data_IF_789594928985
#
_entry.id   IF_789594928985
#
_cell.length_a   1.000
_cell.length_b   1.000
_cell.length_c   1.000
_cell.angle_alpha   90.00
_cell.angle_beta   90.00
_cell.angle_gamma   90.00
#
_symmetry.space_group_name_H-M   'P 1'
#
loop_
_entity.id
_entity.type
_entity.pdbx_description
1 polymer ?
#
# COMPACT_ATOMS: atom_id res chain seq x y z
N UNK A 1 31.91 -53.72 -2.55
CA UNK A 1 30.97 -53.23 -3.81
C UNK A 1 31.33 -52.08 -4.38
N UNK A 2 32.72 -52.52 -5.28
CA UNK A 2 33.59 -51.08 -6.68
C UNK A 2 32.31 -51.04 -7.01
N UNK A 3 31.98 -49.26 -6.95
CA UNK A 3 31.13 -48.67 -7.85
C UNK A 3 31.96 -48.58 -8.83
N UNK A 4 31.97 -48.98 -10.20
CA UNK A 4 32.47 -48.66 -11.32
C UNK A 4 32.26 -47.31 -11.58
N UNK A 5 33.00 -46.07 -11.85
CA UNK A 5 33.02 -45.21 -12.14
C UNK A 5 33.11 -45.39 -13.83
N UNK A 6 31.97 -44.82 -14.42
CA UNK A 6 31.92 -45.00 -16.28
C UNK A 6 32.56 -43.52 -16.02
N UNK A 7 33.94 -43.66 -16.17
CA UNK A 7 34.68 -42.34 -17.02
C UNK A 7 34.03 -42.77 -18.38
N UNK A 8 33.46 -41.01 -19.21
CA UNK A 8 33.06 -40.61 -20.27
C UNK A 8 34.26 -41.02 -21.01
N UNK A 9 34.36 -42.31 -22.27
CA UNK A 9 35.67 -41.68 -23.24
C UNK A 9 35.45 -40.69 -23.93
N UNK A 10 36.94 -40.17 -24.53
CA UNK A 10 37.04 -38.90 -25.48
C UNK A 10 36.27 -39.19 -26.59
N UNK A 11 35.51 -40.31 -27.62
CA UNK A 11 34.49 -40.12 -28.53
C UNK A 11 33.31 -39.27 -28.13
N UNK A 12 32.89 -39.76 -26.96
CA UNK A 12 31.24 -39.64 -26.27
C UNK A 12 31.60 -37.79 -26.19
N UNK A 13 32.36 -37.28 -25.23
CA UNK A 13 32.39 -36.20 -25.03
C UNK A 13 33.03 -35.11 -26.52
N UNK A 14 33.36 -35.57 -27.23
CA UNK A 14 33.22 -34.95 -28.61
C UNK A 14 32.06 -34.47 -29.44
N UNK A 15 30.79 -35.92 -29.23
CA UNK A 15 29.59 -35.74 -29.66
C UNK A 15 28.96 -35.18 -29.20
N UNK A 16 29.05 -34.25 -28.05
CA UNK A 16 28.50 -33.65 -26.70
C UNK A 16 28.98 -32.23 -27.07
N UNK A 17 30.04 -31.75 -27.82
CA UNK A 17 30.70 -30.61 -28.02
C UNK A 17 31.73 -30.23 -27.11
N UNK A 18 32.23 -30.95 -25.61
CA UNK A 18 32.79 -30.77 -24.50
C UNK A 18 33.95 -31.07 -24.91
N UNK A 19 35.07 -30.21 -24.13
CA UNK A 19 36.71 -30.39 -24.30
C UNK A 19 36.88 -31.21 -23.14
N UNK A 20 37.33 -31.93 -23.13
CA UNK A 20 38.18 -33.03 -21.76
C UNK A 20 38.87 -31.84 -20.71
N UNK A 21 39.20 -30.88 -20.94
CA UNK A 21 39.56 -29.81 -20.31
C UNK A 21 38.22 -29.36 -18.98
N UNK A 22 37.12 -28.89 -19.60
CA UNK A 22 36.08 -28.64 -19.05
C UNK A 22 35.05 -29.57 -18.07
N UNK A 23 35.88 -31.15 -18.14
CA UNK A 23 35.47 -32.06 -17.44
C UNK A 23 36.57 -32.51 -15.97
N UNK A 24 37.33 -31.57 -16.44
CA UNK A 24 38.87 -32.10 -15.04
C UNK A 24 38.50 -31.85 -13.77
N UNK A 25 38.68 -32.66 -12.98
CA UNK A 25 38.25 -32.47 -11.81
C UNK A 25 38.52 -31.04 -11.04
N UNK A 26 37.87 -30.48 -10.73
CA UNK A 26 37.67 -29.04 -10.26
C UNK A 26 38.88 -29.04 -9.53
N UNK A 27 39.88 -28.04 -9.65
CA UNK A 27 41.66 -27.95 -8.94
C UNK A 27 41.04 -27.70 -7.77
N UNK A 28 42.09 -27.40 -6.25
CA UNK A 28 41.97 -27.51 -5.04
C UNK A 28 41.57 -26.08 -4.56
N UNK A 29 41.55 -24.91 -5.40
CA UNK A 29 41.45 -23.90 -5.26
C UNK A 29 39.99 -23.61 -6.00
N UNK A 30 39.31 -24.30 -7.29
CA UNK A 30 37.97 -23.99 -7.39
C UNK A 30 37.14 -24.55 -6.41
N UNK A 31 37.46 -25.75 -5.70
CA UNK A 31 36.78 -26.38 -4.57
C UNK A 31 36.48 -25.38 -3.77
N UNK A 32 38.21 -24.98 -3.11
CA UNK A 32 37.59 -24.00 -2.05
C UNK A 32 37.43 -22.64 -2.36
N UNK A 33 36.58 -22.06 -3.59
CA UNK A 33 36.25 -21.24 -4.26
C UNK A 33 34.41 -21.60 -4.03
N UNK A 34 34.27 -22.74 -4.45
CA UNK A 34 33.09 -23.46 -4.97
C UNK A 34 32.52 -23.61 -2.96
N UNK A 35 32.95 -23.97 -2.30
CA UNK A 35 33.09 -24.28 -0.78
C UNK A 35 33.25 -23.10 -0.01
N UNK A 36 33.50 -21.75 -0.41
CA UNK A 36 32.47 -20.81 -0.43
C UNK A 36 30.97 -20.43 0.01
N UNK A 37 30.43 -21.14 0.45
CA UNK A 37 29.04 -20.98 0.39
C UNK A 37 29.07 -19.29 1.52
N UNK A 38 28.70 -18.50 0.13
CA UNK A 38 28.36 -17.19 0.99
C UNK A 38 27.25 -17.09 1.79
N UNK A 39 27.76 -16.48 3.40
CA UNK A 39 26.83 -16.56 4.33
C UNK A 39 25.51 -16.42 4.14
N UNK A 40 24.56 -17.01 4.59
CA UNK A 40 23.06 -17.04 4.37
C UNK A 40 22.64 -16.25 4.87
N UNK A 41 22.14 -15.10 3.94
CA UNK A 41 21.88 -13.83 4.59
C UNK A 41 20.09 -14.17 4.68
N UNK A 42 19.81 -13.87 6.16
CA UNK A 42 18.01 -13.60 5.74
C UNK A 42 17.26 -12.99 5.17
N UNK A 43 15.99 -13.80 4.45
CA UNK A 43 15.23 -13.55 3.60
C UNK A 43 15.05 -11.49 3.57
N UNK A 44 14.57 -11.32 4.98
CA UNK A 44 14.21 -9.86 5.36
C UNK A 44 15.79 -8.79 5.53
N UNK A 45 16.41 -9.53 5.31
CA UNK A 45 18.31 -8.37 5.50
C UNK A 45 18.63 -8.77 3.85
N UNK A 46 18.23 -9.47 3.30
CA UNK A 46 18.23 -9.20 1.85
C UNK A 46 17.53 -8.16 1.10
N UNK A 47 16.28 -8.45 1.22
CA UNK A 47 14.96 -7.97 0.70
C UNK A 47 15.58 -5.95 0.98
N UNK A 48 15.84 -5.76 2.60
CA UNK A 48 16.13 -4.23 2.93
C UNK A 48 17.52 -3.88 2.54
N UNK A 49 18.55 -4.51 2.22
CA UNK A 49 19.41 -3.93 1.66
C UNK A 49 19.65 -3.83 0.19
N UNK A 50 18.60 -4.60 -0.50
CA UNK A 50 18.27 -4.22 -1.90
C UNK A 50 17.44 -3.04 -2.09
N UNK A 51 16.22 -2.83 -1.14
CA UNK A 51 15.74 -1.39 -1.08
C UNK A 51 16.45 -0.01 -0.90
N UNK A 52 17.67 -0.47 0.12
CA UNK A 52 18.59 0.69 0.31
C UNK A 52 19.59 0.80 -0.79
N UNK A 53 19.45 -0.10 -1.42
CA UNK A 53 20.62 -0.04 -2.85
C UNK A 53 19.84 1.49 -3.76
N UNK A 54 18.60 1.18 -3.99
CA UNK A 54 17.89 2.04 -4.50
C UNK A 54 17.78 3.57 -4.23
N UNK A 55 18.97 4.02 -4.52
CA UNK A 55 18.49 5.64 -4.47
C UNK A 55 17.40 6.15 -4.63
N UNK A 56 16.73 6.27 -5.66
CA UNK A 56 15.53 6.77 -6.02
C UNK A 56 14.32 6.77 -5.32
N UNK A 57 14.54 5.29 -4.31
CA UNK A 57 13.32 4.79 -3.36
C UNK A 57 13.99 5.93 -2.10
N UNK A 58 15.15 5.80 -1.68
CA UNK A 58 15.43 6.18 -0.60
C UNK A 58 15.34 7.43 -0.38
N UNK A 59 15.35 8.38 -1.54
CA UNK A 59 15.32 9.87 -1.77
C UNK A 59 13.45 10.16 -1.68
N UNK A 60 12.90 9.29 -2.35
CA UNK A 60 11.43 9.56 -2.41
C UNK A 60 11.07 8.98 -0.97
N UNK A 61 11.52 8.03 -0.34
CA UNK A 61 11.19 7.62 1.45
C UNK A 61 11.63 9.30 2.11
N UNK A 62 12.77 9.51 1.75
CA UNK A 62 13.34 10.92 2.64
C UNK A 62 11.96 11.67 2.19
N UNK A 63 11.97 11.95 1.04
CA UNK A 63 10.76 13.07 1.03
C UNK A 63 9.34 12.56 1.75
N UNK A 64 8.68 11.75 1.85
CA UNK A 64 7.74 11.39 2.13
C UNK A 64 7.70 11.69 3.76
N UNK A 65 9.07 11.10 4.53
CA UNK A 65 9.15 11.42 6.07
C UNK A 65 8.76 12.58 6.09
N UNK A 66 9.42 13.16 5.49
CA UNK A 66 9.87 14.89 5.42
C UNK A 66 8.39 15.49 5.59
N UNK A 67 7.96 14.84 4.54
CA UNK A 67 5.87 15.46 4.53
C UNK A 67 5.41 15.43 5.59
N UNK A 68 5.06 13.62 6.37
CA UNK A 68 4.94 13.39 7.01
C UNK A 68 4.76 14.41 8.34
N UNK A 69 6.41 14.56 8.83
CA UNK A 69 6.92 15.57 9.80
C UNK A 69 6.76 16.58 9.69
N UNK A 70 6.32 17.32 8.52
CA UNK A 70 5.76 18.48 8.18
C UNK A 70 4.41 18.75 8.58
N UNK A 71 3.33 17.74 8.10
CA UNK A 71 2.22 17.71 8.63
C UNK A 71 1.67 17.36 9.86
N UNK A 72 2.56 16.84 10.71
CA UNK A 72 2.47 16.72 11.94
C UNK A 72 3.19 18.05 12.82
N UNK A 73 4.03 18.31 12.33
CA UNK A 73 4.51 19.64 13.16
C UNK A 73 4.44 21.17 13.35
N UNK A 74 3.98 21.45 11.44
CA UNK A 74 3.28 22.48 11.40
C UNK A 74 2.41 22.79 12.03
N UNK A 75 1.17 22.15 12.02
CA UNK A 75 -0.10 22.44 12.70
C UNK A 75 0.44 22.12 14.15
N UNK A 76 0.73 22.16 15.08
CA UNK A 76 1.13 21.94 16.41
C UNK A 76 1.68 23.11 16.85
N UNK A 77 3.23 23.37 16.05
CA UNK A 77 4.08 24.74 16.37
C UNK A 77 3.43 26.19 15.97
N UNK A 78 2.94 26.20 15.03
CA UNK A 78 1.98 27.18 14.09
C UNK A 78 0.79 28.01 15.48
N UNK A 79 1.68 29.12 14.98
CA UNK A 79 0.15 29.67 16.13
C UNK A 79 -1.32 30.04 15.66
N UNK A 80 -0.85 29.55 14.16
CA UNK A 80 -2.29 29.74 13.51
C UNK A 80 -3.34 28.16 13.66
N UNK A 81 -4.77 28.24 13.95
CA UNK A 81 -4.97 26.71 13.53
C UNK A 81 -6.20 26.90 11.89
N UNK A 82 -6.67 25.74 11.99
CA UNK A 82 -6.87 25.29 10.30
C UNK A 82 -8.41 25.91 10.23
N UNK A 83 -8.64 26.27 11.32
CA UNK A 83 -10.08 26.65 11.57
C UNK A 83 -10.20 28.39 12.47
N UNK A 84 -8.98 28.94 12.22
CA UNK A 84 -8.68 30.33 12.71
C UNK A 84 -8.75 31.43 11.72
N UNK A 85 -9.95 32.15 11.78
CA UNK A 85 -9.39 33.05 11.23
C UNK A 85 -8.87 34.93 11.31
N UNK A 86 -8.14 35.08 10.16
CA UNK A 86 -7.12 36.36 10.31
C UNK A 86 -8.19 37.05 9.79
N UNK A 87 -7.70 38.38 10.06
CA UNK A 87 -8.49 39.88 9.71
C UNK A 87 -8.30 39.81 7.55
N UNK A 88 -6.82 39.14 7.65
CA UNK A 88 -6.07 38.89 6.44
C UNK A 88 -6.54 37.91 5.46
N UNK A 89 -7.68 38.55 4.53
CA UNK A 89 -8.15 37.94 3.78
C UNK A 89 -7.72 38.08 2.30
N UNK A 90 -7.60 37.01 1.65
CA UNK A 90 -7.09 36.12 0.27
C UNK A 90 -5.86 37.30 0.38
N UNK A 91 -4.85 37.13 1.27
CA UNK A 91 -3.56 37.85 1.13
C UNK A 91 -2.46 36.54 0.45
N UNK A 92 -1.50 37.39 -0.29
CA UNK A 92 -0.67 36.60 -0.79
C UNK A 92 0.54 35.94 -0.13
N UNK A 93 1.40 35.31 -0.09
CA UNK A 93 2.98 34.73 0.66
C UNK A 93 3.02 35.92 1.19
N UNK A 94 3.28 36.04 2.46
CA UNK A 94 4.19 36.69 3.59
C UNK A 94 4.77 35.90 4.88
N UNK A 95 5.82 36.66 5.53
CA UNK A 95 6.46 35.91 6.37
C UNK A 95 5.40 35.22 7.59
N UNK A 96 4.44 35.86 7.84
CA UNK A 96 3.16 35.40 8.33
C UNK A 96 2.69 34.48 7.97
N UNK A 97 2.13 34.45 6.56
CA UNK A 97 1.14 33.68 5.88
C UNK A 97 2.26 32.84 4.65
N UNK A 98 3.20 31.71 5.05
CA UNK A 98 4.21 31.33 3.64
C UNK A 98 3.66 31.22 2.68
N UNK A 99 1.95 30.28 2.81
CA UNK A 99 1.12 29.80 1.57
C UNK A 99 0.11 30.83 1.61
N UNK A 100 0.10 32.28 2.14
CA UNK A 100 -0.92 33.02 2.19
C UNK A 100 -2.15 32.55 2.54
N UNK A 101 -3.20 33.39 2.51
CA UNK A 101 -4.40 33.09 3.09
C UNK A 101 -5.93 32.91 2.38
N UNK A 102 -6.76 32.23 2.85
CA UNK A 102 -7.86 31.86 2.12
C UNK A 102 -8.55 32.96 2.09
N UNK A 103 -10.24 32.36 1.16
CA UNK A 103 -11.17 33.51 1.09
C UNK A 103 -11.74 33.87 2.54
N UNK A 104 -12.03 32.88 3.42
CA UNK A 104 -12.06 33.35 5.37
C UNK A 104 -11.46 33.69 6.46
N UNK A 105 -9.67 34.27 4.91
CA UNK A 105 -9.10 34.65 6.24
C UNK A 105 -7.84 33.46 7.24
N UNK A 106 -8.29 31.94 6.82
CA UNK A 106 -7.11 31.09 7.23
C UNK A 106 -5.83 30.05 6.60
N UNK A 107 -4.95 30.55 7.37
CA UNK A 107 -3.59 30.58 7.42
C UNK A 107 -3.44 29.08 6.05
N UNK A 108 -3.12 29.15 4.61
CA UNK A 108 -3.10 28.15 4.02
C UNK A 108 -2.41 26.69 3.93
N UNK A 109 -1.05 27.30 4.29
CA UNK A 109 -0.16 26.47 5.15
C UNK A 109 -0.55 25.19 5.62
N UNK A 110 -0.88 26.01 7.11
CA UNK A 110 -1.18 25.14 8.55
C UNK A 110 -3.22 24.21 7.79
N UNK A 111 -3.21 24.94 7.08
CA UNK A 111 -4.72 23.72 6.42
C UNK A 111 -4.04 22.85 5.52
N UNK A 112 -3.03 23.33 4.46
CA UNK A 112 -2.51 22.03 3.56
C UNK A 112 -1.77 21.48 4.40
N UNK A 113 -0.84 21.50 5.44
CA UNK A 113 -0.47 20.22 6.46
C UNK A 113 -1.29 19.73 7.47
N UNK A 114 -2.36 20.09 7.96
CA UNK A 114 -3.36 19.38 8.63
C UNK A 114 -3.99 18.58 7.52
N UNK A 115 -4.69 18.83 6.16
CA UNK A 115 -5.26 18.31 4.67
C UNK A 115 -4.30 16.83 5.19
N UNK A 116 -3.09 16.96 4.74
CA UNK A 116 -1.89 16.16 4.39
C UNK A 116 -2.20 15.02 6.05
N UNK A 117 -2.43 15.58 6.50
CA UNK A 117 -2.87 14.25 7.90
C UNK A 117 -3.85 13.50 7.78
N UNK A 118 -4.77 14.31 7.23
CA UNK A 118 -6.07 13.57 6.99
C UNK A 118 -6.02 12.65 5.99
N UNK A 119 -5.53 13.13 5.06
CA UNK A 119 -5.25 12.40 3.86
C UNK A 119 -4.43 11.00 3.75
N UNK A 120 -3.24 11.22 4.66
CA UNK A 120 -2.60 10.02 5.06
C UNK A 120 -3.25 9.25 6.07
N UNK A 121 -4.23 10.16 7.11
CA UNK A 121 -4.76 8.90 8.00
C UNK A 121 -5.93 8.01 6.68
N UNK A 122 -6.13 8.51 5.81
CA UNK A 122 -7.52 7.99 5.38
C UNK A 122 -6.70 6.90 4.28
N UNK A 123 -5.47 6.99 3.95
CA UNK A 123 -4.44 5.90 3.27
C UNK A 123 -4.26 4.84 3.83
N UNK A 124 -3.92 4.79 5.16
CA UNK A 124 -3.43 4.21 6.39
C UNK A 124 -4.48 3.48 6.51
N UNK A 125 -5.77 3.95 6.94
CA UNK A 125 -6.78 3.02 7.44
C UNK A 125 -7.15 2.30 6.85
N UNK A 126 -7.41 2.65 5.39
CA UNK A 126 -8.30 1.85 4.38
C UNK A 126 -7.41 0.90 4.21
N UNK A 127 -5.60 1.20 4.00
CA UNK A 127 -4.97 -0.11 3.74
C UNK A 127 -5.17 -1.44 4.94
N UNK A 128 -5.22 -1.14 6.02
CA UNK A 128 -5.27 -1.80 7.09
C UNK A 128 -6.70 -2.76 7.36
N UNK A 129 -7.81 -2.03 7.18
CA UNK A 129 -8.86 -2.34 6.62
C UNK A 129 -8.76 -3.53 5.65
N UNK A 130 -8.85 -3.35 4.50
CA UNK A 130 -8.30 -3.51 3.06
C UNK A 130 -7.81 -4.61 3.32
N UNK A 131 -6.71 -4.74 4.15
CA UNK A 131 -5.39 -6.33 4.77
C UNK A 131 -6.36 -6.87 5.79
N UNK A 132 -7.11 -6.49 6.22
CA UNK A 132 -8.30 -7.06 6.90
C UNK A 132 -9.19 -8.16 6.62
N UNK A 133 -9.63 -7.36 6.02
CA UNK A 133 -10.73 -8.03 4.91
C UNK A 133 -10.09 -8.97 3.83
N UNK A 134 -9.54 -8.10 3.11
CA UNK A 134 -8.79 -8.78 1.72
C UNK A 134 -7.95 -10.25 2.05
N UNK A 135 -7.06 -10.58 3.20
CA UNK A 135 -6.50 -11.33 3.72
C UNK A 135 -7.41 -12.56 4.24
N UNK A 136 -8.38 -12.15 5.19
CA UNK A 136 -8.81 -12.69 5.27
C UNK A 136 -9.70 -13.79 4.72
N UNK A 137 -10.49 -12.92 3.22
CA UNK A 137 -11.56 -13.09 2.74
C UNK A 137 -10.62 -14.31 1.34
N UNK A 138 -9.53 -13.94 1.14
CA UNK A 138 -8.44 -14.70 0.06
C UNK A 138 -7.67 -16.07 0.70
N UNK A 139 -7.98 -15.96 2.10
CA UNK A 139 -7.42 -16.95 2.26
C UNK A 139 -8.09 -18.53 3.13
N UNK A 140 -9.66 -17.69 3.71
CA UNK A 140 -10.41 -18.71 3.39
C UNK A 140 -10.79 -18.88 2.36
N UNK A 141 -11.04 -18.43 0.74
CA UNK A 141 -10.78 -19.23 -0.47
C UNK A 141 -9.71 -20.18 -0.79
N UNK A 142 -8.63 -19.64 -0.71
CA UNK A 142 -7.52 -20.46 -0.88
C UNK A 142 -7.73 -21.45 0.00
N UNK A 143 -8.09 -21.68 1.05
CA UNK A 143 -8.12 -22.86 2.13
C UNK A 143 -9.28 -23.78 1.71
N UNK A 144 -10.42 -23.44 1.58
CA UNK A 144 -11.41 -24.42 1.84
C UNK A 144 -11.49 -24.38 0.50
N UNK A 145 -11.34 -23.93 -0.96
CA UNK A 145 -11.66 -24.69 -2.26
C UNK A 145 -12.16 -25.23 -2.70
N UNK A 146 -12.67 -25.49 -4.14
CA UNK A 146 -13.86 -26.14 -5.10
C UNK A 146 -14.63 -25.38 -4.98
N UNK A 147 -16.25 -25.54 -4.85
CA UNK A 147 -17.31 -24.58 -4.91
C UNK A 147 -17.14 -23.39 -4.04
N UNK A 148 -16.83 -23.31 -2.64
CA UNK A 148 -16.52 -22.36 -1.88
C UNK A 148 -15.82 -21.10 -2.75
N UNK A 149 -14.30 -21.68 -2.87
CA UNK A 149 -13.49 -20.84 -3.93
C UNK A 149 -14.00 -20.16 -5.27
N UNK A 150 -14.85 -20.77 -5.87
CA UNK A 150 -15.36 -20.28 -7.58
C UNK A 150 -16.41 -19.53 -6.98
N UNK A 151 -17.22 -19.51 -5.79
CA UNK A 151 -18.70 -18.82 -5.87
C UNK A 151 -18.00 -17.67 -5.06
N UNK A 152 -16.91 -17.57 -3.96
CA UNK A 152 -16.40 -16.35 -3.09
C UNK A 152 -15.73 -15.70 -4.60
N UNK A 153 -14.68 -16.07 -5.12
CA UNK A 153 -14.16 -15.50 -6.76
C UNK A 153 -15.25 -14.62 -7.30
N UNK A 154 -16.16 -15.60 -7.82
CA UNK A 154 -16.91 -14.91 -8.78
C UNK A 154 -17.39 -13.88 -8.10
N UNK A 155 -18.12 -13.84 -6.98
CA UNK A 155 -18.60 -12.79 -6.39
C UNK A 155 -17.66 -11.83 -6.27
N UNK A 156 -16.45 -11.44 -6.18
CA UNK A 156 -15.09 -10.43 -6.45
C UNK A 156 -15.12 -9.89 -8.03
N UNK A 157 -15.28 -11.30 -8.80
CA UNK A 157 -14.83 -10.59 -10.15
C UNK A 157 -16.41 -10.02 -10.15
N UNK A 158 -17.43 -10.42 -10.01
CA UNK A 158 -18.68 -9.85 -10.31
C UNK A 158 -18.70 -8.54 -9.94
N UNK A 159 -18.27 -8.57 -8.44
CA UNK A 159 -17.99 -6.65 -7.81
C UNK A 159 -17.12 -5.61 -8.42
N UNK A 160 -16.09 -6.75 -9.71
CA UNK A 160 -14.95 -6.04 -10.17
C UNK A 160 -14.98 -5.64 -11.50
N UNK A 161 -16.31 -5.83 -12.34
CA UNK A 161 -16.81 -5.54 -13.65
C UNK A 161 -17.74 -3.79 -13.37
N UNK A 162 -17.97 -3.83 -12.36
CA UNK A 162 -18.82 -2.57 -12.41
C UNK A 162 -18.04 -1.63 -12.04
N UNK A 163 -17.83 -0.73 -12.53
CA UNK A 163 -16.80 0.68 -12.29
C UNK A 163 -16.51 1.17 -10.85
N UNK A 164 -15.81 1.13 -10.33
CA UNK A 164 -15.53 1.09 -9.33
C UNK A 164 -15.78 2.29 -8.46
N UNK A 165 -15.76 3.50 -9.44
CA UNK A 165 -15.68 4.93 -8.85
C UNK A 165 -16.77 5.19 -9.09
N UNK A 166 -17.87 4.59 -9.70
CA UNK A 166 -19.56 4.77 -9.61
C UNK A 166 -20.60 4.41 -8.35
N UNK A 167 -19.72 2.87 -8.03
CA UNK A 167 -19.80 2.22 -6.52
C UNK A 167 -19.32 3.12 -5.93
N UNK A 168 -18.61 3.86 -5.63
CA UNK A 168 -17.72 4.33 -4.82
C UNK A 168 -18.30 5.82 -4.27
N UNK A 169 -18.84 6.89 -5.41
CA UNK A 169 -19.88 7.85 -5.27
C UNK A 169 -21.09 7.30 -5.20
N UNK A 170 -21.89 6.22 -5.45
CA UNK A 170 -23.29 5.99 -4.60
C UNK A 170 -23.23 5.79 -3.58
N UNK A 171 -22.26 5.00 -3.08
CA UNK A 171 -22.38 4.60 -1.69
C UNK A 171 -21.81 6.17 -0.93
N UNK A 172 -20.88 6.42 -1.40
CA UNK A 172 -20.35 7.40 -0.43
C UNK A 172 -22.60 8.86 -0.31
N UNK A 173 -22.65 8.46 -1.29
CA UNK A 173 -23.64 9.26 -1.29
C UNK A 173 -24.98 8.80 -0.32
N UNK A 174 -25.98 7.34 -0.58
CA UNK A 174 -26.18 6.45 0.34
C UNK A 174 -26.11 6.57 1.59
N UNK A 175 -24.37 6.28 1.73
CA UNK A 175 -23.91 5.56 3.77
C UNK A 175 -24.07 6.80 4.32
N UNK A 176 -23.98 8.31 3.38
CA UNK A 176 -23.91 9.75 4.75
C UNK A 176 -24.54 9.63 5.74
N UNK A 177 -26.07 9.53 5.09
CA UNK A 177 -27.11 10.21 6.30
C UNK A 177 -26.89 9.04 7.20
N UNK A 178 -27.24 7.24 7.07
CA UNK A 178 -27.46 6.32 7.66
C UNK A 178 -26.14 6.62 8.79
N UNK A 179 -25.09 6.92 8.48
CA UNK A 179 -23.63 6.83 9.19
C UNK A 179 -23.65 8.09 10.09
N UNK A 180 -24.20 9.13 9.94
CA UNK A 180 -24.53 10.45 10.42
C UNK A 180 -25.52 10.42 11.64
N UNK A 181 -26.62 9.65 11.50
CA UNK A 181 -27.83 9.16 12.28
C UNK A 181 -26.80 8.47 13.08
N UNK A 182 -26.42 7.27 13.00
CA UNK A 182 -25.81 5.97 13.83
C UNK A 182 -24.52 7.13 14.57
N UNK A 183 -23.63 7.85 14.04
CA UNK A 183 -22.78 8.57 15.04
C UNK A 183 -23.53 9.72 16.05
N UNK A 184 -24.61 9.85 15.96
CA UNK A 184 -25.67 10.88 16.92
C UNK A 184 -26.37 10.04 18.38
N UNK A 185 -26.01 8.50 17.81
CA UNK A 185 -26.06 7.94 19.54
C UNK A 185 -25.19 7.85 20.26
N UNK A 186 -25.34 8.57 21.60
CA UNK A 186 -24.17 8.63 22.57
C UNK A 186 -23.44 7.45 22.69
N UNK A 187 -23.80 6.02 22.57
CA UNK A 187 -23.34 5.25 22.63
C UNK A 187 -21.51 5.27 21.42
N UNK A 188 -22.16 5.97 20.47
CA UNK A 188 -20.57 6.30 19.57
C UNK A 188 -20.11 7.46 19.60
N UNK A 189 -20.14 8.06 20.29
CA UNK A 189 -19.72 9.62 20.88
C UNK A 189 -17.89 9.67 20.68
N UNK A 190 -17.02 8.42 20.60
CA UNK A 190 -15.83 8.06 20.23
C UNK A 190 -15.17 7.93 19.20
N UNK A 191 -16.03 7.80 18.13
CA UNK A 191 -16.10 7.58 16.65
C UNK A 191 -16.82 9.21 16.21
N UNK A 192 -18.03 9.64 16.81
CA UNK A 192 -18.33 11.03 16.47
C UNK A 192 -17.23 11.80 15.98
N UNK A 193 -16.40 11.46 17.39
CA UNK A 193 -15.29 13.03 17.34
C UNK A 193 -14.50 12.78 16.13
N UNK A 194 -14.16 11.79 15.44
CA UNK A 194 -13.49 11.74 14.29
C UNK A 194 -14.43 12.25 13.43
N UNK A 195 -15.49 12.32 13.30
CA UNK A 195 -16.48 13.34 12.35
C UNK A 195 -17.20 12.31 10.97
N UNK A 196 -18.45 12.31 11.11
CA UNK A 196 -19.27 11.43 10.41
C UNK A 196 -18.27 11.20 8.85
N UNK A 197 -18.17 12.41 8.05
CA UNK A 197 -17.15 12.37 6.78
C UNK A 197 -16.22 11.40 6.38
N UNK A 198 -15.40 11.51 7.71
CA UNK A 198 -14.07 10.71 7.36
C UNK A 198 -14.71 9.22 7.72
N UNK A 199 -15.18 8.53 8.69
CA UNK A 199 -16.31 7.73 9.24
C UNK A 199 -16.89 6.80 7.63
N UNK A 200 -17.46 7.82 6.88
CA UNK A 200 -18.18 7.18 5.58
C UNK A 200 -17.26 7.29 4.79
N UNK A 201 -16.32 7.73 4.21
CA UNK A 201 -15.04 7.59 3.45
C UNK A 201 -14.42 6.13 3.76
N UNK A 202 -14.17 5.88 5.10
CA UNK A 202 -13.65 4.80 5.64
C UNK A 202 -14.49 3.36 5.24
N UNK A 203 -15.26 3.73 5.38
CA UNK A 203 -16.67 2.82 5.24
C UNK A 203 -16.63 2.14 3.67
N UNK A 204 -16.88 3.32 3.04
CA UNK A 204 -17.37 3.26 1.61
C UNK A 204 -16.14 2.45 1.09
N UNK A 205 -14.35 2.98 1.51
CA UNK A 205 -13.44 2.47 0.86
C UNK A 205 -12.83 0.80 1.27
N UNK A 206 -13.09 0.85 2.57
CA UNK A 206 -13.07 -0.90 2.56
C UNK A 206 -13.97 -1.94 2.63
N UNK A 207 -15.57 -1.07 2.04
CA UNK A 207 -16.31 -1.71 1.42
C UNK A 207 -15.93 -2.76 -0.04
N UNK A 208 -15.16 -1.74 -0.54
CA UNK A 208 -14.81 -2.09 -2.18
C UNK A 208 -13.37 -2.04 -2.44
N UNK A 209 -12.61 -1.75 -1.65
CA UNK A 209 -11.03 -1.83 -1.93
C UNK A 209 -10.03 -3.20 -1.81
N UNK A 210 -11.15 -3.85 -1.21
CA UNK A 210 -10.54 -5.35 -0.32
C UNK A 210 -10.70 -6.21 -1.63
N UNK A 211 -11.29 -5.96 -2.55
CA UNK A 211 -11.64 -7.08 -3.69
C UNK A 211 -10.24 -7.52 -4.41
N UNK A 212 -9.01 -6.27 -4.47
CA UNK A 212 -8.08 -6.69 -5.24
C UNK A 212 -6.95 -7.35 -4.11
N UNK A 213 -6.97 -7.65 -3.01
CA UNK A 213 -6.30 -7.75 -2.25
C UNK A 213 -6.71 -9.06 -1.81
N UNK A 214 -8.03 -9.44 -1.64
CA UNK A 214 -8.23 -10.87 -1.84
C UNK A 214 -7.98 -11.78 -2.85
N UNK A 215 -7.92 -11.42 -4.12
CA UNK A 215 -7.49 -12.09 -5.05
C UNK A 215 -6.17 -12.06 -4.91
N UNK A 216 -5.36 -11.13 -4.81
CA UNK A 216 -3.76 -11.41 -4.91
C UNK A 216 -3.18 -12.45 -3.83
N UNK A 217 -3.71 -12.34 -2.37
CA UNK A 217 -3.88 -13.65 -1.13
C UNK A 217 -4.49 -14.97 -1.40
N UNK A 218 -5.18 -15.35 -2.52
CA UNK A 218 -5.84 -16.27 -2.74
C UNK A 218 -4.84 -16.99 -3.71
N UNK A 219 -4.67 -15.70 -4.61
CA UNK A 219 -3.12 -16.42 -5.45
C UNK A 219 -2.05 -16.66 -5.21
N UNK A 220 -1.45 -16.02 -4.05
CA UNK A 220 -0.12 -16.42 -3.36
C UNK A 220 -0.04 -17.74 -2.55
N UNK A 221 -1.24 -17.70 -1.93
CA UNK A 221 -1.88 -18.69 -0.78
C UNK A 221 -1.60 -20.12 -1.83
N UNK A 222 -2.92 -20.52 -3.34
CA UNK A 222 -2.85 -21.33 -4.07
C UNK A 222 -1.63 -21.85 -4.20
N UNK A 223 -0.57 -21.08 -5.01
CA UNK A 223 1.18 -21.08 -4.96
C UNK A 223 1.58 -21.84 -3.86
N UNK A 224 1.80 -21.28 -2.57
CA UNK A 224 2.00 -22.02 -1.42
C UNK A 224 1.68 -23.41 -1.32
N UNK A 225 0.29 -23.78 -1.49
CA UNK A 225 -0.53 -24.42 -0.65
C UNK A 225 0.04 -26.08 -1.75
N UNK A 226 0.78 -25.89 -2.79
CA UNK A 226 1.32 -26.82 -3.58
C UNK A 226 2.68 -27.62 -3.36
N UNK A 227 3.53 -26.97 -2.12
CA UNK A 227 5.24 -26.90 -1.86
C UNK A 227 4.88 -28.14 -0.93
N UNK A 228 6.40 -29.32 -0.72
CA UNK A 228 6.30 -30.05 -0.43
C UNK A 228 6.30 -30.07 1.45
N UNK A 229 6.59 -28.87 1.63
CA UNK A 229 6.64 -28.81 3.28
C UNK A 229 4.93 -28.68 3.75
N UNK A 230 3.93 -27.81 2.74
CA UNK A 230 2.80 -27.58 3.31
C UNK A 230 2.21 -29.25 3.53
N UNK A 231 2.36 -30.07 2.09
CA UNK A 231 1.76 -31.44 2.01
C UNK A 231 2.55 -31.82 2.76
N UNK A 232 3.69 -32.46 3.31
CA UNK A 232 4.38 -32.99 4.63
C UNK A 232 3.66 -32.80 5.93
N UNK A 233 3.15 -31.35 6.00
CA UNK A 233 2.60 -30.62 6.95
C UNK A 233 0.63 -31.68 7.28
N UNK A 234 0.49 -31.79 6.63
CA UNK A 234 -1.10 -32.03 6.18
C UNK A 234 -1.03 -33.72 6.51
N UNK A 235 -0.17 -34.42 5.62
CA UNK A 235 0.59 -35.71 6.00
C UNK A 235 0.83 -36.33 7.96
N UNK A 236 1.19 -35.19 8.31
CA UNK A 236 1.62 -35.21 9.77
C UNK A 236 0.21 -34.89 10.32
N UNK A 237 -1.17 -34.23 10.12
CA UNK A 237 -2.19 -34.73 10.27
C UNK A 237 -2.75 -33.11 10.98
N UNK A 238 -1.68 -31.79 10.52
CA UNK A 238 -1.80 -30.71 10.66
C UNK A 238 -3.21 -30.11 10.62
N UNK A 239 -3.54 -28.94 11.33
CA UNK A 239 -5.18 -28.60 11.47
C UNK A 239 -5.31 -27.69 10.46
N UNK A 240 -5.75 -27.30 9.59
CA UNK A 240 -6.22 -26.46 8.71
C UNK A 240 -5.38 -24.43 8.91
N UNK A 241 -6.41 -24.38 9.99
CA UNK A 241 -5.87 -22.70 10.95
C UNK A 241 -4.41 -22.71 11.10
N UNK A 242 -4.04 -23.98 11.50
CA UNK A 242 -2.46 -24.21 12.04
C UNK A 242 -1.85 -23.74 10.53
N UNK A 243 -1.37 -24.96 9.89
CA UNK A 243 -0.89 -24.58 8.11
C UNK A 243 -1.30 -23.43 7.49
N UNK A 244 -2.45 -22.40 7.55
CA UNK A 244 -2.67 -21.51 6.69
C UNK A 244 -1.81 -20.30 7.56
N UNK A 245 -1.96 -20.30 9.04
CA UNK A 245 -1.15 -19.34 9.86
C UNK A 245 0.37 -19.54 10.14
N UNK A 246 0.22 -20.53 10.00
CA UNK A 246 2.10 -20.67 10.13
C UNK A 246 2.79 -21.07 8.85
N UNK A 247 2.22 -21.62 7.83
CA UNK A 247 3.05 -21.95 6.64
C UNK A 247 2.62 -21.04 5.26
N UNK A 248 1.69 -20.78 5.37
CA UNK A 248 0.71 -20.22 4.20
C UNK A 248 0.82 -18.49 4.18
N UNK A 249 0.84 -17.97 4.95
CA UNK A 249 0.15 -16.41 5.15
C UNK A 249 2.09 -16.04 5.49
N UNK A 250 2.81 -16.76 6.26
CA UNK A 250 4.15 -16.35 6.21
C UNK A 250 4.99 -16.01 4.42
N UNK A 251 4.73 -17.20 4.01
CA UNK A 251 4.97 -17.24 2.92
C UNK A 251 4.75 -16.38 2.17
N UNK A 252 3.37 -15.86 2.21
CA UNK A 252 2.95 -15.16 1.35
C UNK A 252 3.01 -13.33 1.47
N UNK A 253 3.57 -13.01 2.52
CA UNK A 253 3.64 -11.75 3.48
C UNK A 253 4.05 -11.02 2.43
N UNK A 254 5.38 -11.57 1.43
CA UNK A 254 6.11 -10.88 0.46
C UNK A 254 4.74 -9.60 -0.49
N UNK A 255 3.98 -10.55 -1.46
CA UNK A 255 2.75 -10.43 -2.15
C UNK A 255 2.24 -9.34 -1.29
N UNK A 256 1.35 -9.82 -0.14
CA UNK A 256 0.45 -8.91 0.80
C UNK A 256 1.42 -7.37 0.80
N UNK A 257 2.66 -7.41 1.65
CA UNK A 257 3.28 -6.01 1.57
C UNK A 257 3.04 -5.07 0.73
N UNK A 258 3.17 -5.77 -0.44
CA UNK A 258 3.23 -5.29 -2.04
C UNK A 258 1.58 -4.47 -2.30
N UNK A 259 1.15 -5.65 -2.05
CA UNK A 259 -0.56 -5.32 -2.30
C UNK A 259 -1.15 -4.24 -1.49
N UNK A 260 -0.52 -4.38 -0.21
CA UNK A 260 -1.14 -2.96 0.77
C UNK A 260 0.04 -1.81 0.49
N UNK A 261 1.14 -1.47 -0.09
CA UNK A 261 1.61 -0.14 -0.15
C UNK A 261 0.98 0.33 -1.49
N UNK A 262 0.18 -0.33 -2.71
CA UNK A 262 -0.28 0.13 -3.64
C UNK A 262 -1.48 0.61 -3.22
N UNK A 263 -2.54 0.27 -2.10
CA UNK A 263 -3.74 0.64 -1.33
C UNK A 263 -3.60 2.19 -1.07
N UNK A 264 -2.60 2.47 -0.49
CA UNK A 264 -2.07 3.84 0.28
C UNK A 264 -2.45 4.94 -1.02
N UNK A 265 -1.28 4.99 -1.71
CA UNK A 265 -2.04 6.30 -3.12
C UNK A 265 -3.28 6.02 -3.71
N UNK A 266 -3.99 4.92 -3.98
CA UNK A 266 -5.39 4.71 -4.52
C UNK A 266 -6.22 5.09 -3.35
N UNK A 267 -6.03 4.60 -1.94
CA UNK A 267 -7.04 5.42 -1.44
C UNK A 267 -6.96 6.92 -1.14
N UNK A 268 -5.70 7.63 -0.92
CA UNK A 268 -5.89 8.87 -1.07
C UNK A 268 -6.07 9.69 -2.14
N UNK A 269 -5.93 9.33 -3.17
CA UNK A 269 -6.26 9.64 -4.53
C UNK A 269 -7.62 9.52 -4.83
N UNK A 270 -8.70 8.45 -4.21
CA UNK A 270 -9.99 8.79 -4.39
C UNK A 270 -10.86 9.12 -3.15
N UNK A 271 -9.81 9.54 -2.09
CA UNK A 271 -10.38 10.63 -1.09
C UNK A 271 -10.58 11.73 -1.20
N UNK A 272 -8.80 12.21 -2.06
CA UNK A 272 -9.71 13.02 -2.66
C UNK A 272 -10.20 14.16 -3.82
N UNK A 273 -10.30 12.73 -4.85
CA UNK A 273 -11.43 13.01 -5.75
C UNK A 273 -12.94 13.26 -5.39
N UNK A 274 -13.14 12.20 -4.39
CA UNK A 274 -14.40 12.68 -3.65
C UNK A 274 -14.91 13.96 -2.33
N UNK A 275 -13.86 14.67 -1.86
CA UNK A 275 -13.53 15.40 -1.45
C UNK A 275 -13.25 16.78 -2.20
N UNK A 276 -12.60 16.99 -3.14
CA UNK A 276 -12.96 17.72 -4.40
C UNK A 276 -14.13 17.64 -5.17
N UNK A 277 -15.16 16.50 -5.14
CA UNK A 277 -16.66 16.56 -5.75
C UNK A 277 -17.49 17.18 -4.18
N UNK A 278 -17.03 17.38 -3.46
CA UNK A 278 -17.88 17.34 -1.87
C UNK A 278 -18.68 16.67 -1.43
N UNK A 279 -18.35 15.12 -1.63
CA UNK A 279 -18.66 13.57 -1.27
C UNK A 279 -17.59 13.27 -0.08
N UNK A 280 -16.71 14.64 0.00
CA UNK A 280 -15.59 13.71 0.62
C UNK A 280 -15.61 14.00 2.67
N UNK A 281 -14.82 14.56 2.70
CA UNK A 281 -14.16 15.24 4.14
C UNK A 281 -15.30 16.51 4.88
N UNK A 282 -16.34 16.57 5.47
CA UNK A 282 -16.77 17.34 5.65
C UNK A 282 -16.56 18.68 6.27
N UNK A 283 -16.31 19.96 5.96
CA UNK A 283 -15.85 21.29 6.82
C UNK A 283 -16.49 20.94 8.61
N UNK A 284 -15.76 21.74 9.14
CA UNK A 284 -14.37 22.39 9.30
C UNK A 284 -12.91 21.42 9.01
N UNK A 285 -12.93 20.40 9.15
CA UNK A 285 -11.52 19.51 8.60
C UNK A 285 -11.22 19.59 7.42
N UNK A 286 -9.79 20.33 7.18
CA UNK A 286 -9.72 20.34 5.40
C UNK A 286 -9.12 19.41 5.10
N UNK A 287 -8.91 18.61 4.00
CA UNK A 287 -8.23 17.49 3.21
C UNK A 287 -7.72 18.50 1.74
N UNK A 288 -6.67 17.35 1.32
CA UNK A 288 -6.32 18.12 0.06
C UNK A 288 -7.68 18.38 -0.65
N UNK A 289 -8.10 17.32 -0.98
CA UNK A 289 -9.19 17.48 -2.00
C UNK A 289 -10.33 18.63 -1.65
N UNK A 290 -10.88 18.68 -0.90
CA UNK A 290 -12.00 19.68 -0.11
C UNK A 290 -11.01 20.84 -0.23
N UNK A 291 -9.65 21.50 0.09
CA UNK A 291 -9.00 22.36 -0.50
C UNK A 291 -8.93 22.78 -1.80
N UNK A 292 -8.51 21.80 -2.59
CA UNK A 292 -8.71 22.11 -3.87
C UNK A 292 -9.73 22.08 -4.72
N UNK A 293 -11.11 21.86 -4.01
CA UNK A 293 -12.55 22.55 -4.13
C UNK A 293 -12.86 23.81 -3.96
N UNK A 294 -12.35 23.88 -2.70
CA UNK A 294 -12.49 25.51 -2.57
C UNK A 294 -11.83 26.18 -2.81
N UNK A 295 -10.83 26.03 -3.41
CA UNK A 295 -10.30 27.53 -4.62
C UNK A 295 -10.69 27.15 -6.25
N UNK A 296 -11.86 26.49 -6.21
CA UNK A 296 -12.04 26.81 -7.85
C UNK A 296 -12.72 28.01 -7.81
N UNK A 297 -13.43 28.44 -6.83
CA UNK A 297 -14.19 29.72 -7.22
C UNK A 297 -12.78 31.10 -7.21
N UNK A 298 -11.77 30.62 -7.30
CA UNK A 298 -10.64 31.73 -7.28
C UNK A 298 -9.36 31.52 -7.94
N UNK A 299 -9.72 30.38 -8.79
CA UNK A 299 -8.78 30.14 -9.66
C UNK A 299 -7.78 30.75 -10.39
N UNK A 300 -9.18 32.14 -11.01
CA UNK A 300 -7.96 32.58 -11.97
C UNK A 300 -7.59 33.63 -11.06
N UNK A 301 -8.45 34.02 -10.22
CA UNK A 301 -7.21 34.68 -9.03
C UNK A 301 -6.16 34.89 -8.49
N UNK A 302 -6.18 33.34 -7.93
CA UNK A 302 -5.49 33.25 -6.60
C UNK A 302 -5.28 31.42 -7.07
N UNK A 303 -4.12 31.06 -7.96
CA UNK A 303 -4.38 29.89 -8.40
C UNK A 303 -3.04 29.39 -7.29
N UNK A 304 -2.43 29.87 -6.89
CA UNK A 304 -1.44 29.38 -5.69
C UNK A 304 -2.59 28.44 -4.79
N UNK A 305 -3.46 28.80 -4.52
CA UNK A 305 -4.81 28.24 -3.53
C UNK A 305 -4.83 26.72 -3.99
N UNK A 306 -4.88 26.35 -5.30
CA UNK A 306 -4.85 25.37 -6.03
C UNK A 306 -4.16 24.36 -6.08
N UNK A 307 -2.94 24.79 -6.13
CA UNK A 307 -1.42 24.43 -6.85
C UNK A 307 -0.66 23.58 -5.63
N UNK A 308 -1.13 24.55 -4.22
CA UNK A 308 -0.73 23.99 -2.89
C UNK A 308 -1.42 22.18 -2.63
N UNK A 309 -2.43 21.98 -2.35
CA UNK A 309 -3.03 21.08 -2.36
C UNK A 309 -2.43 19.93 -3.45
N UNK A 310 -2.84 20.41 -4.82
CA UNK A 310 -2.49 19.61 -5.78
C UNK A 310 -1.33 19.21 -5.96
N UNK A 311 -0.23 19.79 -5.54
CA UNK A 311 0.88 19.69 -6.02
C UNK A 311 1.68 18.61 -4.67
N UNK A 312 1.07 18.57 -3.65
CA UNK A 312 0.93 17.71 -2.27
C UNK A 312 0.57 16.12 -2.58
N UNK A 313 -0.60 16.16 -3.24
CA UNK A 313 -1.41 14.93 -3.46
C UNK A 313 -0.20 14.17 -4.65
N UNK A 314 -0.18 14.63 -5.59
CA UNK A 314 0.58 14.70 -6.16
C UNK A 314 2.07 14.03 -6.06
N UNK A 315 2.87 14.47 -5.14
CA UNK A 315 3.95 14.83 -4.65
C UNK A 315 3.97 13.18 -3.37
N UNK A 316 2.90 12.66 -2.88
CA UNK A 316 2.59 11.98 -1.53
C UNK A 316 2.54 10.82 -2.70
N UNK A 317 1.60 10.73 -3.62
CA UNK A 317 1.58 9.48 -4.80
C UNK A 317 2.86 9.08 -5.48
N UNK A 318 3.19 9.87 -5.95
CA UNK A 318 4.71 9.82 -6.36
C UNK A 318 5.24 8.79 -5.33
N UNK A 319 5.39 9.52 -4.25
CA UNK A 319 6.22 8.61 -3.18
C UNK A 319 5.67 7.31 -2.45
N UNK A 320 5.03 7.20 -2.93
CA UNK A 320 4.57 6.14 -2.06
C UNK A 320 4.34 4.93 -3.57
N UNK A 321 4.34 5.45 -4.60
CA UNK A 321 4.32 4.73 -5.63
C UNK A 321 5.90 4.13 -5.60
N UNK A 322 6.68 5.12 -5.96
CA UNK A 322 8.37 4.77 -6.35
C UNK A 322 8.56 3.63 -4.84
N UNK A 323 7.86 3.98 -3.57
CA UNK A 323 8.60 3.48 -2.69
C UNK A 323 8.07 1.86 -2.36
N UNK A 324 7.02 1.81 -3.49
CA UNK A 324 6.49 0.45 -3.26
C UNK A 324 6.59 -0.42 -4.48
N UNK A 325 6.75 0.38 -5.78
CA UNK A 325 7.73 -0.39 -6.57
C UNK A 325 9.22 -1.08 -6.07
N UNK A 326 9.88 -0.31 -5.27
CA UNK A 326 11.34 -0.56 -4.91
C UNK A 326 10.96 -1.32 -4.21
N UNK A 327 10.15 -1.17 -3.40
CA UNK A 327 9.70 -2.41 -2.20
C UNK A 327 9.63 -3.84 -3.11
N UNK A 328 8.68 -3.98 -3.76
CA UNK A 328 8.54 -4.67 -4.48
C UNK A 328 9.68 -5.97 -5.29
N UNK A 329 10.23 -4.53 -5.79
CA UNK A 329 11.49 -5.39 -6.33
C UNK A 329 12.78 -6.01 -5.26
N UNK A 330 12.70 -5.12 -4.51
CA UNK A 330 13.36 -5.62 -3.20
C UNK A 330 13.35 -7.54 -2.75
N UNK A 331 11.17 -7.82 -2.68
CA UNK A 331 10.50 -8.61 -2.13
C UNK A 331 10.88 -9.86 -3.23
N UNK A 332 11.08 -9.60 -4.74
CA UNK A 332 10.63 -10.50 -5.58
C UNK A 332 11.85 -11.71 -5.80
N UNK A 333 11.77 -12.56 -5.30
CA UNK A 333 12.85 -13.78 -4.84
C UNK A 333 13.21 -13.79 -6.37
N UNK A 334 12.33 -13.46 -7.26
CA UNK A 334 13.49 -14.24 -9.17
C UNK A 334 14.59 -12.97 -9.06
N UNK A 335 14.41 -12.23 -8.25
CA UNK A 335 15.49 -11.26 -8.50
C UNK A 335 17.10 -11.35 -7.56
N UNK A 336 16.89 -12.84 -7.05
CA UNK A 336 17.86 -13.35 -6.73
C UNK A 336 18.67 -13.89 -7.44
N UNK A 337 20.39 -13.32 -7.42
CA UNK A 337 21.03 -13.39 -8.02
C UNK A 337 22.05 -14.11 -7.29
#
# INVERSE_FOLDING_TARGET
>A
MEKTEKRLDGPALEKLGLNPEDIAPATAEERAASDQMRPSVGYWKDAMQRFRRNKLAMVMLGILIFIILCAILIPVFSPYTYKGRTPDVRQGPTWAHPFGTDKLGRDILVRVMYGTRISLLVGVVTMLLVCLIGISYGAIAAWVGGLCDNLMMRFVDLMMTIPSMLIIILLSVVLRDPIKKMLSDPQWNALASIGSGLISIFAVLALFNWLGMARSVRGALLMNRTQEYVLASEAMGAKASWVVKKHLLPNAVGIIIISATGVVPSAIMTESFLSFIGLGVAAPVPSLGSMANDALNGIISYPMNMVYPAAIICLIILCFNVVGDALRDALDPRMRK
#
